data_IF_374729067731
#
_entry.id   IF_374729067731
#
_cell.length_a   1.000
_cell.length_b   1.000
_cell.length_c   1.000
_cell.angle_alpha   90.00
_cell.angle_beta   90.00
_cell.angle_gamma   90.00
#
_symmetry.space_group_name_H-M   'P 1'
#
loop_
_entity.id
_entity.type
_entity.pdbx_description
1 polymer ?
#
# COMPACT_ATOMS: atom_id res chain seq x y z
N UNK A 1 -10.40 -18.89 26.51
CA UNK A 1 -9.42 -19.35 27.44
C UNK A 1 -7.97 -19.76 27.53
N UNK A 2 -7.28 -18.64 27.07
CA UNK A 2 -6.49 -18.47 28.32
C UNK A 2 -5.08 -19.06 28.35
N UNK A 3 -4.07 -19.15 27.60
CA UNK A 3 -2.70 -19.86 28.44
C UNK A 3 -1.82 -18.65 28.54
N UNK A 4 -1.98 -18.02 30.15
CA UNK A 4 -0.77 -16.90 30.85
C UNK A 4 0.41 -17.43 30.99
N UNK A 5 1.47 -17.00 31.78
CA UNK A 5 2.78 -17.46 32.72
C UNK A 5 3.93 -17.72 31.91
N UNK A 6 5.05 -16.59 31.39
CA UNK A 6 5.54 -15.89 33.05
C UNK A 6 7.43 -16.82 33.12
N UNK A 7 7.91 -16.19 33.34
CA UNK A 7 9.55 -16.16 33.29
C UNK A 7 10.24 -15.52 32.53
N UNK A 8 10.94 -14.42 33.40
CA UNK A 8 12.08 -14.31 34.43
C UNK A 8 13.08 -13.06 34.46
N UNK A 9 12.96 -11.85 35.50
CA UNK A 9 14.14 -11.02 35.29
C UNK A 9 15.12 -11.63 36.26
N UNK A 10 16.20 -11.15 35.72
CA UNK A 10 17.25 -11.86 36.33
C UNK A 10 18.86 -10.37 35.65
N UNK A 11 18.53 -9.39 36.73
CA UNK A 11 19.97 -8.35 36.28
C UNK A 11 21.05 -8.87 37.04
N UNK A 12 22.31 -8.72 37.23
CA UNK A 12 23.68 -7.84 38.12
C UNK A 12 24.58 -7.66 37.68
N UNK A 13 25.73 -6.77 38.33
CA UNK A 13 27.20 -6.58 38.39
C UNK A 13 28.18 -5.85 36.94
N UNK A 14 27.60 -4.68 37.22
CA UNK A 14 28.75 -3.66 37.74
C UNK A 14 30.14 -3.97 37.76
N UNK A 15 30.61 -2.51 37.23
CA UNK A 15 32.20 -2.43 37.77
C UNK A 15 32.57 -1.05 37.11
N UNK A 16 32.82 -0.01 38.15
CA UNK A 16 33.53 1.42 38.28
C UNK A 16 34.88 1.69 37.31
N UNK A 17 34.83 2.47 36.77
CA UNK A 17 36.36 2.97 36.61
C UNK A 17 36.48 4.29 35.61
N UNK A 18 36.58 5.55 35.46
CA UNK A 18 37.01 6.90 35.69
C UNK A 18 38.07 6.64 34.78
N UNK A 19 38.09 7.60 33.59
CA UNK A 19 39.18 8.89 33.40
C UNK A 19 38.56 9.29 32.17
N UNK A 20 38.58 11.05 32.03
CA UNK A 20 38.57 12.04 31.53
C UNK A 20 39.69 12.72 30.56
N UNK A 21 39.76 12.65 29.11
CA UNK A 21 40.24 13.06 28.52
C UNK A 21 40.03 13.56 27.11
N UNK A 22 40.04 14.92 27.16
CA UNK A 22 39.55 15.80 25.99
C UNK A 22 40.38 15.29 24.51
N UNK A 23 39.70 14.51 23.70
CA UNK A 23 40.54 14.54 22.61
C UNK A 23 39.60 14.50 21.05
N UNK A 24 39.64 15.68 20.28
CA UNK A 24 39.01 15.26 19.13
C UNK A 24 39.40 14.37 18.11
N UNK A 25 38.99 13.46 17.85
CA UNK A 25 39.27 12.65 16.24
C UNK A 25 38.30 12.53 15.92
N UNK A 26 38.00 13.23 15.05
CA UNK A 26 36.99 12.45 14.05
C UNK A 26 37.76 11.73 13.17
N UNK A 27 37.05 10.99 12.91
CA UNK A 27 37.55 9.89 11.58
C UNK A 27 36.26 9.01 11.20
N UNK A 28 35.29 9.46 10.80
CA UNK A 28 34.60 8.58 10.27
C UNK A 28 34.42 8.09 9.04
N UNK A 29 35.23 7.01 9.07
CA UNK A 29 35.20 5.89 7.83
C UNK A 29 33.90 5.27 7.56
N UNK A 30 33.31 5.76 7.04
CA UNK A 30 31.91 5.13 6.34
C UNK A 30 32.56 4.79 4.80
N UNK A 31 32.65 3.89 4.76
CA UNK A 31 32.24 3.67 2.66
C UNK A 31 31.53 4.32 2.08
N UNK A 32 31.47 5.02 1.25
CA UNK A 32 30.00 5.52 0.46
C UNK A 32 29.33 4.67 -0.19
N UNK A 33 28.39 4.66 0.89
CA UNK A 33 27.15 3.80 0.38
C UNK A 33 26.66 4.93 -0.63
N UNK A 34 26.52 5.15 -1.80
CA UNK A 34 25.70 5.98 -2.36
C UNK A 34 24.16 4.84 -2.90
N UNK A 35 23.47 6.26 -3.01
CA UNK A 35 21.98 5.88 -2.42
C UNK A 35 21.18 4.58 -3.32
N UNK A 36 20.26 3.66 -2.85
CA UNK A 36 20.22 2.06 -3.94
C UNK A 36 20.21 2.46 -4.90
N UNK A 37 20.53 2.04 -6.09
CA UNK A 37 19.98 1.56 -7.41
C UNK A 37 18.74 2.29 -7.70
N UNK A 38 17.59 3.18 -7.83
CA UNK A 38 16.45 3.42 -8.29
C UNK A 38 15.60 2.09 -8.53
N UNK A 39 15.36 1.50 -7.58
CA UNK A 39 14.27 0.74 -8.26
C UNK A 39 12.74 1.57 -8.42
N UNK A 40 12.65 1.34 -9.94
CA UNK A 40 11.46 2.02 -9.97
C UNK A 40 10.23 2.06 -8.89
N UNK A 41 9.47 3.19 -8.29
CA UNK A 41 8.43 3.01 -7.71
C UNK A 41 7.65 2.60 -8.52
N UNK A 42 7.09 0.74 -8.79
CA UNK A 42 5.88 0.25 -9.16
C UNK A 42 5.08 0.18 -7.48
N UNK A 43 4.57 1.03 -7.94
CA UNK A 43 3.36 0.98 -6.55
C UNK A 43 3.01 -0.54 -6.30
N UNK A 44 3.15 -0.63 -5.56
CA UNK A 44 2.48 -2.22 -5.32
C UNK A 44 1.15 -2.41 -5.03
N UNK A 45 0.68 -3.09 -5.85
CA UNK A 45 -0.91 -3.60 -6.21
C UNK A 45 -1.35 -3.77 -4.10
N UNK A 46 -2.41 -3.55 -4.04
CA UNK A 46 -2.65 -3.54 -2.61
C UNK A 46 -3.21 -5.17 -2.83
N UNK A 47 -3.35 -5.21 -1.93
CA UNK A 47 -3.88 -7.11 -1.24
C UNK A 47 -5.48 -7.06 -1.41
N UNK A 48 -6.08 -7.80 -2.96
CA UNK A 48 -7.29 -7.39 -2.96
C UNK A 48 -8.44 -8.21 -1.68
N UNK A 49 -8.16 -8.29 -0.93
CA UNK A 49 -8.48 -9.03 0.34
C UNK A 49 -9.12 -7.92 1.09
N UNK A 50 -7.38 -7.21 1.45
CA UNK A 50 -7.83 -5.92 2.09
C UNK A 50 -8.74 -5.00 1.41
N UNK A 51 -8.60 -4.82 0.27
CA UNK A 51 -9.60 -3.61 -0.60
C UNK A 51 -11.17 -4.08 -0.95
N UNK A 52 -11.28 -5.16 -0.63
CA UNK A 52 -12.93 -5.69 0.01
C UNK A 52 -13.43 -5.22 1.51
N UNK A 53 -11.86 -5.75 2.34
CA UNK A 53 -12.59 -5.17 4.20
C UNK A 53 -12.97 -3.74 3.91
N UNK A 54 -11.91 -2.93 3.09
CA UNK A 54 -11.97 -1.20 3.35
C UNK A 54 -13.14 -1.11 2.76
N UNK A 55 -13.96 -1.58 1.61
CA UNK A 55 -15.25 -1.30 1.24
C UNK A 55 -16.45 -1.43 1.93
N UNK A 56 -16.42 -2.95 2.51
CA UNK A 56 -17.10 -3.02 3.27
C UNK A 56 -17.44 -1.91 4.25
N UNK A 57 -16.75 -1.58 4.98
CA UNK A 57 -16.46 -1.11 5.80
C UNK A 57 -16.63 0.83 5.36
N UNK A 58 -16.78 1.20 4.62
CA UNK A 58 -16.70 2.59 4.30
C UNK A 58 -18.01 2.69 3.17
N UNK A 59 -18.16 1.43 2.57
CA UNK A 59 -20.06 1.14 1.80
C UNK A 59 -21.04 0.82 2.77
N UNK A 60 -20.51 0.26 4.22
CA UNK A 60 -21.79 -0.57 4.55
C UNK A 60 -22.14 -2.04 3.85
N UNK A 61 -21.46 -2.83 3.17
CA UNK A 61 -21.27 -4.14 2.86
C UNK A 61 -21.81 -4.91 3.78
N UNK A 62 -22.69 -6.06 3.41
CA UNK A 62 -23.18 -7.14 4.43
C UNK A 62 -21.76 -7.91 3.71
N UNK A 63 -21.79 -9.23 4.64
CA UNK A 63 -20.75 -10.22 4.27
C UNK A 63 -20.98 -10.79 2.87
N UNK A 64 -21.69 -10.78 2.86
CA UNK A 64 -22.42 -11.82 1.32
C UNK A 64 -21.55 -10.88 0.07
N UNK A 65 -22.22 -9.44 0.22
CA UNK A 65 -22.05 -8.79 -0.79
C UNK A 65 -19.95 -8.18 -0.94
N UNK A 66 -19.80 -8.78 0.23
CA UNK A 66 -18.22 -8.07 0.46
C UNK A 66 -17.48 -9.51 -0.42
N UNK A 67 -18.10 -10.68 0.11
CA UNK A 67 -17.14 -12.32 -0.47
C UNK A 67 -17.33 -11.96 -1.85
N UNK A 68 -18.55 -11.47 -2.47
CA UNK A 68 -18.96 -10.99 -4.16
C UNK A 68 -17.47 -10.35 -4.60
N UNK A 69 -17.73 -9.33 -3.74
CA UNK A 69 -16.67 -7.89 -4.31
C UNK A 69 -14.98 -8.28 -4.07
N UNK A 70 -15.37 -9.34 -3.19
CA UNK A 70 -13.98 -9.83 -3.29
C UNK A 70 -13.35 -10.90 -4.25
N UNK A 71 -14.34 -11.46 -4.38
CA UNK A 71 -14.35 -12.49 -5.43
C UNK A 71 -13.88 -11.71 -6.98
N UNK A 72 -14.31 -10.50 -7.23
CA UNK A 72 -13.86 -9.91 -8.13
C UNK A 72 -12.79 -9.02 -8.21
N UNK A 73 -12.73 -8.62 -6.84
CA UNK A 73 -11.36 -7.82 -6.75
C UNK A 73 -10.09 -8.50 -7.16
N UNK A 74 -9.90 -10.24 -6.55
CA UNK A 74 -9.14 -11.11 -6.83
C UNK A 74 -9.03 -11.75 -8.35
N UNK A 75 -9.57 -11.50 -9.27
CA UNK A 75 -9.82 -11.98 -10.97
C UNK A 75 -9.69 -10.86 -11.34
N UNK A 76 -9.70 -9.55 -10.98
CA UNK A 76 -9.32 -8.36 -11.85
C UNK A 76 -7.93 -8.04 -11.30
N UNK A 77 -7.38 -8.30 -10.06
CA UNK A 77 -5.70 -8.20 -9.51
C UNK A 77 -5.15 -9.31 -10.73
N UNK A 78 -5.29 -10.54 -10.86
CA UNK A 78 -4.96 -11.58 -11.66
C UNK A 78 -4.55 -11.36 -13.04
N UNK A 79 -5.94 -10.72 -13.52
CA UNK A 79 -5.71 -10.00 -15.10
C UNK A 79 -5.10 -8.87 -14.93
N UNK A 80 -4.59 -8.00 -14.17
CA UNK A 80 -3.94 -7.14 -13.83
C UNK A 80 -2.19 -7.64 -13.87
N UNK A 81 -2.07 -8.59 -12.94
CA UNK A 81 -0.88 -9.40 -13.43
C UNK A 81 -0.50 -9.80 -14.74
N UNK A 82 -1.17 -10.66 -15.36
CA UNK A 82 -1.47 -11.14 -16.26
C UNK A 82 -0.74 -9.62 -17.34
N UNK A 83 -1.66 -9.08 -17.45
CA UNK A 83 -1.28 -7.54 -18.40
C UNK A 83 0.04 -6.97 -18.28
N UNK A 84 0.73 -7.19 -17.37
CA UNK A 84 2.15 -6.79 -17.15
C UNK A 84 2.79 -7.54 -17.33
N UNK A 85 2.65 -9.05 -17.32
CA UNK A 85 3.37 -9.79 -17.17
C UNK A 85 3.68 -10.36 -19.06
N UNK A 86 2.79 -9.74 -19.85
CA UNK A 86 2.38 -9.92 -21.31
C UNK A 86 3.50 -9.67 -22.05
N UNK A 87 4.38 -8.27 -21.75
CA UNK A 87 5.10 -7.40 -22.75
C UNK A 87 4.83 -6.87 -23.67
N UNK A 88 2.96 -6.63 -23.36
CA UNK A 88 2.60 -5.86 -24.36
C UNK A 88 2.93 -4.26 -24.27
N UNK A 89 2.68 -3.50 -25.46
CA UNK A 89 3.01 -2.52 -25.71
C UNK A 89 2.20 -1.44 -24.35
N UNK A 90 3.08 0.28 -24.43
CA UNK A 90 2.65 0.40 -23.15
C UNK A 90 0.74 1.07 -23.69
N UNK A 91 0.77 1.16 -24.76
CA UNK A 91 -0.43 1.85 -25.21
C UNK A 91 -1.31 0.91 -25.01
N UNK A 92 -1.06 -0.58 -25.62
CA UNK A 92 -1.99 -1.77 -25.28
C UNK A 92 -2.14 -1.98 -24.19
N UNK A 93 -1.08 -1.91 -22.96
CA UNK A 93 -1.08 -2.38 -21.54
C UNK A 93 -2.33 -1.33 -21.47
N UNK A 94 -1.98 -0.04 -21.31
CA UNK A 94 -3.03 0.59 -20.65
C UNK A 94 -4.37 0.42 -21.35
N UNK A 95 -4.57 0.38 -22.57
CA UNK A 95 -6.26 -0.43 -23.25
C UNK A 95 -6.69 -0.75 -22.17
N UNK A 96 -5.72 -2.06 -21.61
CA UNK A 96 -6.49 -3.29 -21.56
C UNK A 96 -6.40 -3.29 -19.78
N UNK A 97 -5.49 -2.31 -18.96
CA UNK A 97 -5.71 -2.24 -17.66
C UNK A 97 -7.03 -1.08 -17.99
N UNK A 98 -7.67 -0.35 -18.48
CA UNK A 98 -8.79 0.60 -18.75
C UNK A 98 -9.95 -0.40 -18.80
N UNK A 99 -10.22 -1.39 -19.41
CA UNK A 99 -11.19 -2.26 -19.96
C UNK A 99 -11.28 -3.31 -18.53
N UNK A 100 -10.18 -3.96 -17.99
CA UNK A 100 -10.17 -4.19 -16.58
C UNK A 100 -11.10 -3.59 -15.61
N UNK A 101 -10.74 -1.73 -15.55
CA UNK A 101 -11.13 -1.23 -14.81
C UNK A 101 -12.98 -0.66 -14.88
N UNK A 102 -13.07 -0.87 -15.91
CA UNK A 102 -14.46 -0.78 -16.56
C UNK A 102 -15.47 -2.29 -16.42
N UNK A 103 -15.22 -3.30 -16.31
CA UNK A 103 -15.69 -4.68 -16.24
C UNK A 103 -15.80 -4.51 -14.71
N UNK A 104 -14.69 -4.39 -14.29
CA UNK A 104 -14.95 -4.46 -12.86
C UNK A 104 -15.85 -3.20 -12.03
N UNK A 105 -15.76 -2.10 -12.32
CA UNK A 105 -16.97 -1.32 -12.18
C UNK A 105 -18.76 -1.51 -12.53
N UNK A 106 -19.07 -2.53 -13.27
CA UNK A 106 -19.79 -3.00 -14.28
C UNK A 106 -20.11 -4.25 -13.51
N UNK A 107 -19.72 -5.45 -12.71
CA UNK A 107 -19.70 -5.94 -11.79
C UNK A 107 -19.78 -5.16 -10.42
N UNK A 108 -19.11 -4.64 -10.12
CA UNK A 108 -19.31 -4.10 -9.08
C UNK A 108 -20.95 -3.40 -8.72
N UNK A 109 -21.52 -2.68 -9.33
CA UNK A 109 -22.48 -1.69 -10.03
C UNK A 109 -23.28 -3.14 -9.94
N UNK A 110 -23.40 -4.47 -10.32
CA UNK A 110 -24.56 -5.11 -10.17
C UNK A 110 -24.51 -5.95 -8.67
N UNK A 111 -23.67 -5.55 -7.51
CA UNK A 111 -23.23 -6.19 -6.66
C UNK A 111 -24.01 -5.35 -5.50
N UNK A 112 -23.39 -4.11 -5.47
CA UNK A 112 -24.13 -2.82 -4.87
C UNK A 112 -25.43 -2.86 -5.02
N UNK A 113 -25.65 -1.95 -3.53
CA UNK A 113 -27.36 -1.26 -3.51
C UNK A 113 -26.80 0.24 -4.77
N UNK A 114 -27.89 0.85 -4.67
CA UNK A 114 -27.38 2.76 -5.15
C UNK A 114 -27.07 3.16 -4.43
N UNK A 115 -27.36 3.34 -3.31
CA UNK A 115 -26.23 4.48 -2.41
C UNK A 115 -25.48 3.77 -1.93
N UNK A 116 -24.95 2.55 -1.80
CA UNK A 116 -23.40 2.12 -1.79
C UNK A 116 -22.81 2.22 -2.76
N UNK A 117 -23.46 2.27 -4.33
CA UNK A 117 -22.71 2.68 -5.34
C UNK A 117 -22.18 3.97 -5.80
N UNK A 118 -23.70 4.95 -5.10
CA UNK A 118 -23.54 6.69 -5.27
C UNK A 118 -22.01 6.42 -4.42
N UNK A 119 -21.65 5.96 -3.02
CA UNK A 119 -20.90 6.22 -2.49
C UNK A 119 -19.57 6.10 -2.64
N UNK A 120 -19.19 4.78 -3.68
CA UNK A 120 -18.35 4.60 -4.22
C UNK A 120 -17.97 5.22 -5.12
N UNK A 121 -18.84 5.95 -6.01
CA UNK A 121 -18.49 6.67 -6.94
C UNK A 121 -17.83 8.28 -6.61
N UNK A 122 -18.66 9.22 -5.08
CA UNK A 122 -18.03 9.89 -5.18
C UNK A 122 -16.21 9.31 -4.32
N UNK A 123 -16.32 8.62 -3.72
CA UNK A 123 -15.03 7.87 -3.24
C UNK A 123 -13.88 7.75 -4.71
N UNK A 124 -14.36 7.19 -5.71
CA UNK A 124 -13.40 6.98 -6.93
C UNK A 124 -12.92 8.70 -7.14
N UNK A 125 -14.29 9.26 -7.11
CA UNK A 125 -14.00 10.63 -7.57
C UNK A 125 -12.47 11.52 -6.62
N UNK A 126 -12.92 11.32 -5.54
CA UNK A 126 -12.33 11.91 -4.23
C UNK A 126 -10.99 11.64 -4.64
N UNK A 127 -10.78 10.05 -5.36
CA UNK A 127 -9.30 9.50 -5.63
C UNK A 127 -8.47 10.65 -6.63
N UNK A 128 -9.40 10.51 -7.47
CA UNK A 128 -9.07 11.10 -8.80
C UNK A 128 -8.74 12.75 -8.75
N UNK A 129 -9.45 12.91 -8.07
CA UNK A 129 -8.43 14.21 -7.43
C UNK A 129 -7.70 14.98 -6.81
N UNK A 130 -7.26 13.63 -6.10
CA UNK A 130 -6.12 13.88 -5.20
C UNK A 130 -4.84 13.32 -5.70
N UNK A 131 -5.19 12.70 -6.90
CA UNK A 131 -3.82 12.41 -7.81
C UNK A 131 -3.97 13.55 -9.27
N UNK A 132 -4.60 14.54 -9.76
CA UNK A 132 -4.39 15.20 -10.52
C UNK A 132 -4.18 16.48 -9.37
N UNK A 133 -3.99 16.51 -8.20
CA UNK A 133 -3.55 18.02 -7.24
C UNK A 133 -2.35 17.43 -6.70
N UNK A 134 -2.00 16.76 -6.88
CA UNK A 134 -0.85 15.77 -6.06
C UNK A 134 0.78 15.26 -6.97
N UNK A 135 0.21 15.35 -8.24
CA UNK A 135 1.82 14.70 -8.69
C UNK A 135 2.00 15.53 -9.59
N UNK A 136 3.68 15.81 -8.93
CA UNK A 136 4.41 16.56 -9.39
C UNK A 136 5.82 17.37 -8.91
N UNK A 137 5.72 17.67 -7.61
CA UNK A 137 7.38 18.31 -7.07
C UNK A 137 7.15 17.89 -5.38
N UNK A 138 8.27 17.03 -5.06
CA UNK A 138 8.81 17.08 -3.59
C UNK A 138 8.61 18.38 -2.88
N UNK A 139 8.32 19.13 -1.84
CA UNK A 139 8.55 19.98 -0.86
C UNK A 139 9.98 20.90 -1.24
N UNK A 140 9.86 21.76 -1.58
CA UNK A 140 11.31 22.64 -1.98
C UNK A 140 12.32 22.32 -0.34
N UNK A 141 13.07 22.12 -0.57
CA UNK A 141 14.02 21.76 1.25
C UNK A 141 13.88 23.31 1.32
N UNK A 142 13.70 23.30 2.79
CA UNK A 142 13.85 24.60 3.42
C UNK A 142 15.42 24.53 3.65
N UNK A 143 16.24 25.22 3.30
CA UNK A 143 17.81 25.53 4.00
C UNK A 143 17.07 26.84 4.41
#
# INVERSE_FOLDING_TARGET
MKHSIGRMAAMLLFCLGFVAAAGAQSSSDTPPQGPPPGGGRGGMMMDPARRAEMMQKQLGLSDDQTAQVKAVLVADSDKMKAVRASGASQEDSRSQMMAIRQDEQTKLKAILTADQWTKYQAMMEQMRQRMQGGGGAPPPAQL
#
